data_IF_386948956235
#
_entry.id   IF_386948956235
#
_cell.length_a   1.000
_cell.length_b   1.000
_cell.length_c   1.000
_cell.angle_alpha   90.00
_cell.angle_beta   90.00
_cell.angle_gamma   90.00
#
_symmetry.space_group_name_H-M   'P 1'
#
loop_
_entity.id
_entity.type
_entity.pdbx_description
1 polymer ?
#
# COMPACT_ATOMS: atom_id res chain seq x y z
N UNK A 1 3.48 29.71 -3.84
CA UNK A 1 1.76 29.35 -4.89
C UNK A 1 1.45 28.77 -4.33
N UNK A 2 0.09 28.34 -4.31
CA UNK A 2 -0.93 27.54 -4.09
C UNK A 2 -1.28 26.42 -4.87
N UNK A 3 -1.32 25.21 -4.44
CA UNK A 3 -1.74 23.76 -5.65
C UNK A 3 -3.06 24.23 -6.09
N UNK A 4 -3.58 24.46 -7.39
CA UNK A 4 -4.70 24.38 -7.50
C UNK A 4 -5.97 23.49 -7.42
N UNK A 5 -4.83 22.16 -7.19
CA UNK A 5 -5.85 20.93 -6.79
C UNK A 5 -6.24 20.68 -5.80
N UNK A 6 -5.17 21.27 -4.60
CA UNK A 6 -5.62 21.15 -3.02
C UNK A 6 -5.33 21.92 -1.83
N UNK A 7 -5.13 23.38 -2.72
CA UNK A 7 -4.85 24.32 -1.80
C UNK A 7 -3.46 24.80 -0.49
N UNK A 8 -2.49 23.49 -1.10
CA UNK A 8 -1.54 23.18 -0.19
C UNK A 8 -0.42 24.41 -0.95
N UNK A 9 0.79 25.15 0.08
CA UNK A 9 1.58 26.09 -0.79
C UNK A 9 2.81 25.15 -1.12
N UNK A 10 2.88 25.46 -2.30
CA UNK A 10 4.44 25.07 -2.94
C UNK A 10 5.05 26.07 -3.04
N UNK A 11 6.54 25.86 -3.20
CA UNK A 11 7.85 26.53 -3.14
C UNK A 11 8.00 26.55 -4.63
N UNK A 12 9.00 27.82 -4.82
CA UNK A 12 8.45 28.19 -6.34
C UNK A 12 9.33 27.37 -7.38
N UNK A 13 10.32 26.32 -7.01
CA UNK A 13 10.75 25.40 -7.83
C UNK A 13 10.44 23.74 -7.64
N UNK A 14 9.62 23.60 -6.95
CA UNK A 14 8.61 22.31 -7.10
C UNK A 14 7.82 22.06 -8.57
N UNK A 15 8.48 20.83 -8.72
CA UNK A 15 7.89 19.75 -10.30
C UNK A 15 6.78 19.29 -9.60
N UNK A 16 6.36 19.14 -8.59
CA UNK A 16 5.30 18.28 -8.00
C UNK A 16 4.83 18.97 -6.53
N UNK A 17 3.35 18.98 -6.71
CA UNK A 17 2.50 19.51 -5.11
C UNK A 17 2.74 18.08 -4.38
N UNK A 18 3.79 18.43 -2.98
CA UNK A 18 3.79 17.30 -1.81
C UNK A 18 2.82 16.89 -1.40
N UNK A 19 1.76 17.63 -1.06
CA UNK A 19 0.26 17.47 -0.55
C UNK A 19 -0.60 16.38 -1.27
N UNK A 20 -0.39 16.51 -2.70
CA UNK A 20 -1.62 15.76 -3.65
C UNK A 20 -1.10 14.94 -4.71
N UNK A 21 0.29 15.57 -5.27
CA UNK A 21 0.55 14.50 -6.32
C UNK A 21 0.58 15.50 -7.49
N UNK A 22 -0.06 16.25 -7.87
CA UNK A 22 -0.53 17.02 -8.89
C UNK A 22 0.97 17.96 -9.73
N UNK A 23 1.04 17.56 -10.93
CA UNK A 23 2.30 18.30 -11.43
C UNK A 23 1.99 19.77 -11.43
N UNK A 24 3.39 20.69 -10.84
CA UNK A 24 3.15 21.75 -10.70
C UNK A 24 3.94 22.71 -11.71
N UNK A 25 3.35 23.10 -12.69
CA UNK A 25 3.45 23.68 -14.29
C UNK A 25 4.29 24.78 -13.82
N UNK A 26 4.99 25.14 -13.71
CA UNK A 26 6.20 25.96 -13.42
C UNK A 26 5.74 27.12 -14.61
N UNK A 27 5.23 28.46 -14.64
CA UNK A 27 5.01 29.75 -15.64
C UNK A 27 6.36 30.15 -15.08
N UNK A 28 7.78 30.02 -15.51
CA UNK A 28 8.84 31.41 -15.45
C UNK A 28 8.61 32.47 -15.84
N UNK A 29 9.60 33.52 -15.97
CA UNK A 29 9.06 34.70 -15.04
C UNK A 29 8.94 35.76 -15.95
N UNK A 30 7.70 36.68 -15.48
CA UNK A 30 7.46 37.95 -15.62
C UNK A 30 7.88 39.40 -14.69
N UNK A 31 8.37 40.32 -14.91
CA UNK A 31 8.76 41.25 -14.12
C UNK A 31 8.23 42.11 -14.10
N UNK A 32 7.76 42.53 -12.91
CA UNK A 32 7.80 44.12 -12.57
C UNK A 32 5.98 44.60 -12.40
N UNK A 33 5.26 44.91 -10.77
CA UNK A 33 5.25 46.24 -10.18
C UNK A 33 3.59 46.53 -10.74
N UNK A 34 3.18 47.41 -10.11
CA UNK A 34 2.11 47.69 -8.66
C UNK A 34 1.02 47.57 -8.56
N UNK A 35 0.69 47.64 -7.20
CA UNK A 35 -0.90 47.68 -6.95
C UNK A 35 -1.85 46.98 -6.27
N UNK A 36 -2.81 47.10 -5.77
CA UNK A 36 -3.04 48.17 -4.28
C UNK A 36 -3.74 46.97 -3.22
N UNK A 37 -3.43 47.84 -2.26
CA UNK A 37 -4.00 47.18 -0.89
C UNK A 37 -5.02 47.21 -0.73
N UNK A 38 -6.27 46.29 0.21
CA UNK A 38 -7.90 46.29 -0.25
C UNK A 38 -7.97 45.91 1.35
N UNK A 39 -7.87 46.25 2.26
CA UNK A 39 -8.08 45.88 4.00
C UNK A 39 -9.71 45.53 3.70
N UNK A 40 -10.29 44.28 4.51
CA UNK A 40 -11.80 44.51 5.61
C UNK A 40 -11.24 43.91 6.71
N UNK A 41 -12.50 44.16 7.75
CA UNK A 41 -11.61 44.34 9.18
C UNK A 41 -11.80 43.25 10.25
N UNK A 42 -11.15 43.98 11.29
CA UNK A 42 -10.48 43.21 12.52
C UNK A 42 -11.96 42.51 13.35
N UNK A 43 -11.60 41.09 13.50
CA UNK A 43 -12.50 40.50 14.73
C UNK A 43 -11.69 40.62 16.11
N UNK A 44 -12.20 41.24 16.48
CA UNK A 44 -11.57 41.42 18.17
C UNK A 44 -12.58 40.42 19.11
N UNK A 45 -11.51 39.57 19.28
CA UNK A 45 -12.04 38.61 20.52
C UNK A 45 -10.62 38.39 21.03
N UNK A 46 -9.94 39.45 22.25
CA UNK A 46 -10.39 39.41 23.91
C UNK A 46 -9.92 38.23 24.79
N UNK A 47 -8.88 38.27 25.22
CA UNK A 47 -8.12 37.73 26.49
C UNK A 47 -9.08 36.88 27.23
N UNK A 48 -8.57 35.66 27.74
CA UNK A 48 -8.36 35.07 28.95
C UNK A 48 -7.16 34.17 29.39
N UNK A 49 -6.71 33.90 30.78
CA UNK A 49 -4.93 33.65 31.25
C UNK A 49 -5.00 32.27 31.11
N UNK A 50 -3.36 32.32 30.86
CA UNK A 50 -2.15 31.36 31.77
C UNK A 50 -2.77 30.08 32.41
N UNK A 51 -1.82 29.14 31.73
CA UNK A 51 -1.02 28.92 32.66
C UNK A 51 0.42 27.79 32.10
N UNK A 52 1.75 27.93 31.85
CA UNK A 52 2.89 27.81 31.77
C UNK A 52 3.26 26.53 32.53
N UNK A 53 4.21 25.77 31.45
CA UNK A 53 4.86 24.48 32.18
C UNK A 53 5.70 23.85 31.24
N UNK A 54 6.68 23.87 31.40
CA UNK A 54 8.35 23.71 30.94
C UNK A 54 8.29 22.58 31.22
N UNK A 55 9.53 21.68 30.95
CA UNK A 55 10.57 21.24 30.28
C UNK A 55 10.44 19.74 30.05
N UNK A 56 11.04 19.45 28.72
CA UNK A 56 12.51 18.61 28.78
C UNK A 56 12.69 18.34 27.17
N UNK A 57 13.94 18.52 26.65
CA UNK A 57 14.64 18.35 25.85
C UNK A 57 15.05 17.19 25.54
N UNK A 58 14.43 15.93 24.61
CA UNK A 58 14.86 14.49 24.34
C UNK A 58 15.92 14.81 23.54
N UNK A 59 17.19 14.58 23.97
CA UNK A 59 18.40 14.34 23.03
C UNK A 59 18.02 13.45 21.97
N UNK A 60 18.40 13.71 21.05
CA UNK A 60 17.66 12.45 19.82
C UNK A 60 19.51 11.64 19.52
N UNK A 61 19.17 10.84 19.41
CA UNK A 61 20.26 9.65 19.23
C UNK A 61 19.87 9.67 17.89
N UNK A 62 20.98 9.35 17.43
CA UNK A 62 20.98 9.14 15.46
C UNK A 62 20.71 7.59 15.68
N UNK A 63 19.40 7.73 14.55
CA UNK A 63 19.08 6.15 14.60
C UNK A 63 19.78 5.69 13.50
N UNK A 64 19.81 4.24 13.30
CA UNK A 64 20.85 3.22 13.04
C UNK A 64 20.54 3.20 11.57
N UNK A 65 21.29 3.35 10.29
CA UNK A 65 21.38 3.59 8.58
C UNK A 65 20.98 2.31 8.86
N UNK A 66 18.91 2.73 7.73
CA UNK A 66 18.62 1.30 7.40
C UNK A 66 19.31 1.18 5.81
N UNK A 67 19.82 -0.37 5.80
CA UNK A 67 20.38 -0.80 4.52
C UNK A 67 19.18 -1.46 4.05
N UNK A 68 18.62 -1.26 3.25
CA UNK A 68 17.30 -1.64 1.62
C UNK A 68 18.17 -3.19 0.94
N UNK A 69 18.19 -3.90 2.10
CA UNK A 69 18.26 -5.28 1.71
C UNK A 69 17.75 -6.15 1.81
N UNK A 70 16.89 -6.08 2.34
CA UNK A 70 15.55 -7.11 3.06
C UNK A 70 13.97 -6.87 2.93
N UNK A 71 14.15 -5.46 2.32
CA UNK A 71 12.35 -4.71 2.68
C UNK A 71 11.75 -4.35 1.32
N UNK A 72 12.41 -4.90 0.06
CA UNK A 72 11.38 -4.73 -1.59
C UNK A 72 10.30 -5.88 -0.67
N UNK A 73 9.10 -4.94 -0.58
CA UNK A 73 7.99 -6.14 -0.74
C UNK A 73 8.18 -6.34 -2.32
N UNK A 74 8.34 -7.56 -2.56
CA UNK A 74 8.80 -8.12 -3.72
C UNK A 74 7.11 -8.62 -4.66
N UNK A 75 7.20 -7.24 -5.15
CA UNK A 75 6.19 -7.17 -6.23
C UNK A 75 6.62 -8.26 -7.10
N UNK A 76 6.01 -9.16 -6.98
CA UNK A 76 5.96 -10.28 -7.45
C UNK A 76 5.83 -9.83 -9.34
N UNK A 77 6.93 -9.68 -9.91
CA UNK A 77 6.86 -9.67 -11.34
C UNK A 77 6.08 -10.54 -12.34
N UNK A 78 5.27 -9.90 -13.29
CA UNK A 78 4.23 -10.80 -13.71
C UNK A 78 4.82 -12.10 -14.30
N UNK A 79 6.11 -11.95 -14.99
CA UNK A 79 6.91 -13.13 -15.64
C UNK A 79 6.61 -14.44 -14.03
N UNK A 80 6.72 -14.06 -12.90
CA UNK A 80 6.98 -15.08 -11.88
C UNK A 80 5.10 -15.52 -11.52
N UNK A 81 4.47 -15.00 -11.58
CA UNK A 81 2.97 -15.15 -11.97
C UNK A 81 2.74 -16.03 -12.81
N UNK A 82 3.12 -15.98 -14.33
CA UNK A 82 3.54 -16.96 -15.51
C UNK A 82 3.58 -18.16 -15.24
N UNK A 83 5.07 -18.41 -14.48
CA UNK A 83 5.14 -19.17 -13.98
C UNK A 83 4.70 -20.12 -13.07
N UNK A 84 4.11 -19.31 -12.19
CA UNK A 84 3.56 -20.25 -10.91
C UNK A 84 1.89 -20.45 -11.77
N UNK A 85 1.55 -19.76 -12.86
CA UNK A 85 0.11 -20.41 -13.48
C UNK A 85 0.61 -21.70 -14.26
N UNK A 86 1.89 -21.41 -14.82
CA UNK A 86 2.04 -22.94 -15.63
C UNK A 86 2.27 -23.97 -14.95
N UNK A 87 2.77 -23.61 -13.29
CA UNK A 87 3.18 -24.88 -12.69
C UNK A 87 2.26 -25.69 -12.23
N UNK A 88 0.96 -24.53 -12.17
CA UNK A 88 -0.40 -24.51 -11.51
C UNK A 88 -1.41 -25.75 -12.74
N UNK A 89 -0.94 -26.00 -14.09
CA UNK A 89 -1.61 -27.17 -14.82
C UNK A 89 -0.80 -27.92 -14.43
N UNK A 90 0.29 -28.37 -13.38
CA UNK A 90 0.47 -29.98 -12.96
C UNK A 90 0.83 -30.40 -11.52
N UNK A 91 -0.88 -30.67 -11.09
CA UNK A 91 -1.45 -30.84 -9.74
C UNK A 91 -0.42 -31.28 -8.82
N UNK A 92 0.00 -32.20 -8.94
CA UNK A 92 1.39 -32.68 -7.90
C UNK A 92 2.25 -31.51 -8.20
N UNK A 93 2.89 -31.20 -8.54
CA UNK A 93 4.28 -30.03 -8.87
C UNK A 93 3.76 -29.04 -7.93
N UNK A 94 2.47 -28.24 -8.31
CA UNK A 94 1.48 -27.18 -7.77
C UNK A 94 1.78 -27.77 -6.32
N UNK A 95 0.83 -28.77 -5.72
CA UNK A 95 0.96 -28.76 -4.83
C UNK A 95 2.02 -29.17 -3.32
N UNK A 96 3.35 -29.54 -3.78
CA UNK A 96 4.95 -29.47 -3.54
C UNK A 96 5.23 -28.04 -2.92
N UNK A 97 5.34 -27.62 -4.28
CA UNK A 97 6.01 -25.79 -4.45
C UNK A 97 5.11 -24.61 -3.63
N UNK A 98 3.70 -24.92 -3.39
CA UNK A 98 3.12 -24.46 -2.03
C UNK A 98 3.33 -24.47 -0.75
N UNK A 99 3.90 -25.60 -0.51
CA UNK A 99 4.32 -26.51 0.88
C UNK A 99 5.86 -26.15 0.79
N UNK A 100 6.50 -25.87 0.03
CA UNK A 100 7.98 -25.82 -0.10
C UNK A 100 7.86 -23.67 0.19
N UNK A 101 7.13 -23.18 -0.42
CA UNK A 101 7.06 -21.73 -0.15
C UNK A 101 6.09 -21.16 0.65
N UNK A 102 5.33 -22.18 1.18
CA UNK A 102 4.51 -22.17 3.00
C UNK A 102 5.32 -21.87 3.71
N UNK A 103 6.38 -23.54 4.40
CA UNK A 103 7.39 -23.42 5.02
C UNK A 103 8.57 -23.36 4.82
N UNK A 104 9.38 -23.21 3.72
CA UNK A 104 10.36 -22.97 3.66
C UNK A 104 11.14 -21.26 3.83
N UNK A 105 12.24 -21.41 4.33
CA UNK A 105 12.86 -20.38 4.61
C UNK A 105 13.35 -19.49 3.78
N UNK A 106 13.73 -19.92 2.82
CA UNK A 106 13.71 -19.30 1.67
C UNK A 106 13.29 -18.20 0.85
N UNK A 107 11.68 -18.04 0.71
CA UNK A 107 11.11 -17.47 0.04
C UNK A 107 10.77 -16.18 0.77
N UNK A 108 10.53 -15.31 0.05
CA UNK A 108 10.20 -13.47 0.78
C UNK A 108 8.63 -13.98 0.81
N UNK A 109 8.43 -13.15 2.11
CA UNK A 109 6.99 -12.95 2.84
C UNK A 109 5.56 -12.90 2.06
N UNK A 110 6.02 -12.11 0.36
CA UNK A 110 4.71 -12.11 -0.47
C UNK A 110 4.56 -13.22 -0.81
N UNK A 111 5.47 -13.90 -1.33
CA UNK A 111 5.48 -15.91 -2.05
C UNK A 111 5.00 -17.06 -0.76
N UNK A 112 5.22 -16.50 0.58
CA UNK A 112 4.99 -17.44 1.44
C UNK A 112 3.14 -17.55 1.82
N UNK A 113 3.18 -15.92 2.13
CA UNK A 113 1.33 -15.39 2.20
C UNK A 113 0.52 -16.00 1.09
N UNK A 114 0.99 -16.23 -0.05
CA UNK A 114 -0.04 -16.33 -1.20
C UNK A 114 0.31 -17.90 -1.13
N UNK A 115 1.41 -18.75 -0.62
CA UNK A 115 1.50 -20.59 -0.72
C UNK A 115 0.47 -21.19 -0.02
N UNK A 116 0.30 -20.08 1.52
CA UNK A 116 -0.89 -20.36 2.48
C UNK A 116 -2.11 -20.20 2.36
N UNK A 117 -2.44 -18.78 1.49
CA UNK A 117 -3.61 -18.57 0.83
C UNK A 117 -4.20 -19.51 0.18
N UNK A 118 -3.15 -20.25 -0.92
CA UNK A 118 -3.41 -21.49 -2.10
C UNK A 118 -3.80 -22.46 -1.47
N UNK A 119 -3.13 -22.97 -0.15
CA UNK A 119 -3.33 -24.23 0.22
C UNK A 119 -4.89 -24.07 1.09
N UNK A 120 -4.96 -23.09 2.00
CA UNK A 120 -6.25 -22.97 2.46
C UNK A 120 -7.37 -23.27 1.25
N UNK A 121 -7.44 -22.31 0.31
CA UNK A 121 -8.33 -22.22 -0.76
C UNK A 121 -8.51 -23.68 -1.23
N UNK A 122 -7.22 -24.89 -1.42
CA UNK A 122 -7.12 -25.97 -2.13
C UNK A 122 -7.99 -26.67 -0.89
N UNK A 123 -8.23 -26.95 0.00
CA UNK A 123 -8.60 -27.73 1.24
C UNK A 123 -10.09 -27.25 1.21
N UNK A 124 -10.54 -26.00 0.85
CA UNK A 124 -11.67 -25.77 0.94
C UNK A 124 -12.33 -26.28 0.03
N UNK A 125 -12.01 -26.18 -1.55
CA UNK A 125 -12.52 -26.21 -2.61
C UNK A 125 -12.46 -27.73 -2.58
N UNK A 126 -11.66 -28.68 -2.31
CA UNK A 126 -11.88 -30.62 -1.69
C UNK A 126 -13.39 -30.38 -1.00
N UNK A 127 -13.12 -29.62 0.29
CA UNK A 127 -14.26 -30.25 1.34
C UNK A 127 -15.71 -29.58 0.16
N UNK A 128 -15.95 -28.60 -0.24
CA UNK A 128 -16.71 -27.81 -1.18
C UNK A 128 -17.45 -29.17 -2.30
N UNK A 129 -16.14 -29.92 -2.67
CA UNK A 129 -16.03 -30.92 -4.15
C UNK A 129 -17.15 -32.36 -3.48
N UNK A 130 -16.54 -32.54 -1.97
CA UNK A 130 -17.23 -33.55 -1.46
C UNK A 130 -18.70 -33.22 -0.86
N UNK A 131 -19.15 -32.34 -0.33
CA UNK A 131 -19.98 -31.92 -0.19
C UNK A 131 -21.18 -31.61 -1.17
N UNK A 132 -21.03 -31.20 -2.33
CA UNK A 132 -21.94 -30.50 -3.80
C UNK A 132 -21.97 -32.08 -3.91
N UNK A 133 -20.14 -32.22 -4.40
CA UNK A 133 -20.39 -33.82 -5.05
C UNK A 133 -21.46 -34.98 -4.29
N UNK A 134 -21.24 -35.03 -2.92
CA UNK A 134 -21.98 -36.49 -2.27
C UNK A 134 -23.26 -35.90 -2.53
N UNK A 135 -23.96 -34.86 -1.99
CA UNK A 135 -25.49 -34.50 -2.51
C UNK A 135 -25.73 -34.70 -3.91
N UNK A 136 -25.07 -34.37 -4.76
CA UNK A 136 -25.25 -34.48 -6.25
C UNK A 136 -25.21 -36.29 -6.98
N UNK A 137 -24.54 -36.75 -6.02
CA UNK A 137 -24.43 -38.03 -6.42
C UNK A 137 -25.02 -39.10 -5.54
N UNK A 138 -25.45 -38.82 -4.96
CA UNK A 138 -26.61 -38.79 -4.06
C UNK A 138 -27.89 -38.88 -4.86
N UNK A 139 -28.55 -37.67 -5.45
CA UNK A 139 -29.75 -37.31 -6.00
C UNK A 139 -29.52 -38.40 -7.38
N UNK A 140 -28.77 -38.46 -8.35
CA UNK A 140 -27.97 -39.04 -9.41
C UNK A 140 -28.62 -40.68 -9.03
N UNK A 141 -28.53 -40.87 -8.16
CA UNK A 141 -28.30 -42.32 -7.42
C UNK A 141 -30.20 -42.71 -7.70
N UNK A 142 -30.62 -41.83 -7.14
CA UNK A 142 -32.22 -41.79 -7.29
C UNK A 142 -32.55 -41.79 -8.58
N UNK A 143 -31.87 -41.79 -9.56
CA UNK A 143 -32.54 -41.38 -10.92
C UNK A 143 -32.09 -42.38 -12.16
N UNK A 144 -30.88 -43.15 -11.63
CA UNK A 144 -30.48 -44.38 -12.46
C UNK A 144 -30.39 -45.75 -11.95
#
# INVERSE_FOLDING_TARGET
MFCEKCGSKLPENAKFCAGCGAKAELAQPIASQPQAQYTPPATTYQTSPVQESSPQVRAYAPAPAYSPAQSQSEILSVKQYMVMLLLLCIPIVNFILLLMWSFGSSAGPSKKNFARAMLIFTVIMVVLWFVVGGVFMGALSQLL
#
